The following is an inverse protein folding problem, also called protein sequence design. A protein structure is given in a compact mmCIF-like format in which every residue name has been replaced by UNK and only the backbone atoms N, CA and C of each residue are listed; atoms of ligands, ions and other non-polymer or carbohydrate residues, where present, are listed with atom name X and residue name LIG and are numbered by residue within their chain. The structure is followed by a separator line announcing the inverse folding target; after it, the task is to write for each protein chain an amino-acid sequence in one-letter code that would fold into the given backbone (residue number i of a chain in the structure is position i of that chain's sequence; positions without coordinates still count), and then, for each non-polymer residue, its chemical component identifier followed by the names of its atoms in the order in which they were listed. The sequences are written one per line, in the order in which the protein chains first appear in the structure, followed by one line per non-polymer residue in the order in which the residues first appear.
data_IF_115036724067
#
_entry.id   IF_115036724067
#
_cell.length_a   1.000
_cell.length_b   1.000
_cell.length_c   1.000
_cell.angle_alpha   90.00
_cell.angle_beta   90.00
_cell.angle_gamma   90.00
#
_symmetry.space_group_name_H-M   'P 1'
#
loop_
_entity.id
_entity.type
_entity.pdbx_description
1 polymer ?
#
# COMPACT_ATOMS: atom_id res chain seq x y z
N UNK A 1 -25.18 20.85 -5.28
CA UNK A 1 -23.54 20.46 -5.12
C UNK A 1 -23.55 18.57 -4.51
N UNK A 2 -23.05 17.73 -4.99
CA UNK A 2 -23.13 16.40 -4.71
C UNK A 2 -22.79 16.43 -3.15
N UNK A 3 -23.18 15.21 -2.08
CA UNK A 3 -23.17 15.34 -0.77
C UNK A 3 -22.02 14.31 -0.58
N UNK A 4 -21.02 14.34 0.10
CA UNK A 4 -20.39 13.18 0.61
C UNK A 4 -21.33 11.89 1.14
N UNK A 5 -20.43 10.96 0.52
CA UNK A 5 -21.28 9.60 0.91
C UNK A 5 -20.83 9.82 2.39
N UNK A 6 -21.72 9.44 3.60
CA UNK A 6 -21.95 9.25 5.01
C UNK A 6 -20.74 8.36 5.28
N UNK A 7 -20.28 7.55 4.38
CA UNK A 7 -18.78 6.75 5.05
C UNK A 7 -17.42 7.27 4.63
N UNK A 8 -17.35 8.69 4.11
CA UNK A 8 -15.74 9.65 3.58
C UNK A 8 -15.59 9.97 4.51
N UNK A 9 -16.04 10.66 5.88
CA UNK A 9 -15.73 10.94 6.96
C UNK A 9 -15.07 9.92 7.43
N UNK A 10 -15.89 9.01 8.17
CA UNK A 10 -14.68 7.96 8.86
C UNK A 10 -14.04 7.35 7.84
N UNK A 11 -13.86 7.15 6.60
CA UNK A 11 -12.81 6.24 5.64
C UNK A 11 -11.60 7.56 5.84
N UNK A 12 -11.48 8.97 5.97
CA UNK A 12 -10.60 10.00 5.67
C UNK A 12 -10.19 9.66 7.36
N UNK A 13 -10.62 9.67 8.38
CA UNK A 13 -10.42 9.84 9.97
C UNK A 13 -9.76 8.36 10.00
N UNK A 14 -9.73 7.98 9.54
CA UNK A 14 -8.92 6.19 9.41
C UNK A 14 -7.67 6.06 9.16
N UNK A 15 -7.55 7.13 7.74
CA UNK A 15 -6.36 7.31 7.07
C UNK A 15 -5.65 7.87 7.65
N UNK A 16 -6.13 8.69 8.36
CA UNK A 16 -5.21 9.66 9.06
C UNK A 16 -4.72 9.04 10.71
N UNK A 17 -5.38 8.28 10.97
CA UNK A 17 -5.11 6.86 12.06
C UNK A 17 -3.81 5.98 11.26
N UNK A 18 -3.51 6.01 10.33
CA UNK A 18 -3.00 5.07 9.19
C UNK A 18 -1.57 6.66 9.57
N UNK A 19 -1.26 7.31 9.91
CA UNK A 19 -0.08 8.43 9.07
C UNK A 19 -0.56 9.10 8.07
N UNK A 20 -1.27 8.71 7.06
CA UNK A 20 -1.59 9.14 5.86
C UNK A 20 -2.26 10.39 5.82
N UNK A 21 -1.84 11.28 4.89
CA UNK A 21 -2.60 12.85 4.84
C UNK A 21 -3.27 12.25 3.59
N UNK A 22 -4.92 13.37 3.56
CA UNK A 22 -5.74 13.29 2.51
C UNK A 22 -5.62 14.73 1.95
N UNK A 23 -5.65 14.69 0.58
CA UNK A 23 -6.29 15.70 -0.35
C UNK A 23 -6.99 15.35 -1.58
N UNK A 24 -7.93 16.53 -1.50
CA UNK A 24 -9.21 16.45 -2.20
C UNK A 24 -8.68 17.47 -3.42
N UNK A 25 -8.48 16.73 -4.53
CA UNK A 25 -8.30 17.06 -6.22
C UNK A 25 -9.46 17.06 -7.16
N UNK A 26 -9.99 18.15 -7.21
CA UNK A 26 -11.47 18.44 -7.94
C UNK A 26 -11.13 19.90 -9.05
N UNK A 27 -11.80 19.85 -9.80
CA UNK A 27 -12.27 20.72 -10.68
C UNK A 27 -13.52 21.65 -10.30
N UNK A 28 -14.40 21.22 -8.96
CA UNK A 28 -14.88 22.28 -8.50
C UNK A 28 -14.22 23.54 -8.00
N UNK A 29 -15.05 24.92 -7.69
CA UNK A 29 -14.75 25.61 -7.58
C UNK A 29 -14.31 25.75 -5.81
N UNK A 30 -12.57 26.74 -5.46
CA UNK A 30 -12.25 26.25 -4.38
C UNK A 30 -13.34 26.63 -2.91
N UNK A 31 -14.41 27.44 -3.06
CA UNK A 31 -15.55 27.88 -1.91
C UNK A 31 -16.07 26.29 -1.77
N UNK A 32 -16.71 25.56 -3.00
CA UNK A 32 -17.26 24.55 -2.60
C UNK A 32 -16.26 23.45 -2.10
N UNK A 33 -14.90 23.13 -3.00
CA UNK A 33 -14.21 22.11 -2.22
C UNK A 33 -13.89 22.09 -0.89
N UNK A 34 -13.48 23.24 -0.48
CA UNK A 34 -13.10 24.01 0.80
C UNK A 34 -14.45 23.15 1.77
N UNK A 35 -15.41 23.45 1.37
CA UNK A 35 -16.36 23.54 2.34
C UNK A 35 -17.24 21.97 2.47
N UNK A 36 -16.67 20.54 1.60
CA UNK A 36 -16.50 19.51 1.84
C UNK A 36 -15.27 18.95 2.33
N UNK A 37 -14.71 18.95 1.83
CA UNK A 37 -13.00 18.95 2.88
C UNK A 37 -12.99 19.46 3.84
N UNK A 38 -13.97 20.17 4.62
CA UNK A 38 -13.98 20.11 6.02
C UNK A 38 -15.16 19.48 6.73
N UNK A 39 -16.03 19.59 5.77
CA UNK A 39 -16.95 18.38 6.59
C UNK A 39 -16.39 17.10 6.55
N UNK A 40 -15.91 16.56 5.93
CA UNK A 40 -15.23 15.48 5.92
C UNK A 40 -13.81 15.15 6.49
N UNK A 41 -13.00 16.21 7.08
CA UNK A 41 -11.94 16.04 7.34
C UNK A 41 -10.15 15.92 6.84
N UNK A 42 -10.75 16.54 5.18
CA UNK A 42 -9.30 16.09 4.54
C UNK A 42 -8.50 17.56 4.57
N UNK A 43 -7.36 17.49 4.58
CA UNK A 43 -5.89 18.74 5.19
C UNK A 43 -5.51 19.03 3.84
N UNK A 44 -5.60 18.99 2.72
CA UNK A 44 -5.51 19.76 1.35
C UNK A 44 -6.43 20.02 0.14
N UNK A 45 -6.45 21.01 0.01
CA UNK A 45 -7.47 21.00 -1.07
C UNK A 45 -7.23 21.75 -2.57
N UNK A 46 -6.87 21.01 -3.42
CA UNK A 46 -6.29 21.16 -5.12
C UNK A 46 -7.71 21.65 -6.05
N UNK A 47 -8.15 22.36 -5.57
CA UNK A 47 -9.72 23.48 -6.46
C UNK A 47 -9.33 23.83 -7.57
N UNK A 48 -9.94 23.85 -8.77
CA UNK A 48 -10.42 24.41 -10.23
C UNK A 48 -9.03 23.85 -10.93
N UNK A 49 -9.14 22.50 -10.47
CA UNK A 49 -8.08 21.44 -11.58
C UNK A 49 -8.98 20.77 -12.39
N UNK A 50 -8.52 21.31 -13.64
CA UNK A 50 -9.39 21.18 -15.03
C UNK A 50 -8.62 19.38 -15.33
N UNK A 51 -9.41 18.78 -15.90
CA UNK A 51 -9.29 17.19 -16.09
C UNK A 51 -7.70 17.12 -16.66
N UNK A 52 -7.23 17.95 -17.43
CA UNK A 52 -5.95 17.45 -18.25
C UNK A 52 -4.97 17.93 -17.17
N UNK A 53 -5.19 18.95 -16.45
CA UNK A 53 -4.15 19.44 -15.18
C UNK A 53 -4.15 18.39 -13.84
N UNK A 54 -5.00 16.98 -13.93
CA UNK A 54 -4.88 16.66 -12.63
C UNK A 54 -3.65 15.72 -12.87
N UNK A 55 -2.72 15.08 -13.32
CA UNK A 55 -1.30 14.74 -13.52
C UNK A 55 -0.35 15.30 -13.31
N UNK A 56 -0.75 16.88 -13.10
CA UNK A 56 0.27 17.59 -13.10
C UNK A 56 0.72 18.12 -11.61
N UNK A 57 -1.12 17.87 -11.38
CA UNK A 57 -1.06 18.46 -9.40
C UNK A 57 -0.85 16.88 -8.87
N UNK A 58 -0.76 15.62 -9.39
CA UNK A 58 -0.05 14.66 -9.07
C UNK A 58 1.54 14.59 -9.18
N UNK A 59 1.94 15.30 -9.68
CA UNK A 59 3.25 15.47 -10.26
C UNK A 59 4.04 16.60 -8.88
N UNK A 60 3.17 17.41 -9.31
CA UNK A 60 3.60 18.47 -7.87
C UNK A 60 3.27 18.21 -6.74
N UNK A 61 3.07 17.18 -6.26
CA UNK A 61 3.00 16.31 -5.03
C UNK A 61 4.29 15.62 -4.50
N UNK A 62 4.34 14.80 -5.49
CA UNK A 62 5.64 14.29 -5.94
C UNK A 62 7.14 15.07 -5.58
N UNK A 63 6.98 16.06 -6.55
CA UNK A 63 7.92 17.16 -5.97
C UNK A 63 8.41 17.53 -4.80
N UNK A 64 7.26 17.49 -3.99
CA UNK A 64 7.36 17.73 -2.69
C UNK A 64 7.67 16.82 -1.56
N UNK A 65 8.50 15.76 -2.32
CA UNK A 65 8.97 14.37 -1.74
C UNK A 65 7.99 13.35 -0.99
N UNK A 66 6.37 13.63 -1.59
CA UNK A 66 5.41 12.89 -1.19
C UNK A 66 5.26 11.25 -1.50
N UNK A 67 5.14 10.02 -1.45
CA UNK A 67 4.66 9.36 -2.39
C UNK A 67 3.10 9.27 -1.98
N UNK A 68 2.35 9.49 -3.48
CA UNK A 68 1.20 9.53 -3.65
C UNK A 68 0.39 8.46 -4.26
N UNK A 69 -0.69 7.87 -3.31
CA UNK A 69 -1.94 7.50 -3.86
C UNK A 69 -3.27 8.39 -4.28
N UNK A 70 -3.08 7.64 -5.88
CA UNK A 70 -4.26 8.68 -6.49
C UNK A 70 -5.82 7.61 -6.62
N UNK A 71 -6.61 8.64 -6.01
CA UNK A 71 -7.69 7.18 -5.74
C UNK A 71 -9.45 8.24 -7.11
N UNK A 72 -9.32 7.62 -8.31
CA UNK A 72 -10.23 8.08 -9.18
C UNK A 72 -10.70 7.31 -10.10
N UNK A 73 -12.46 8.01 -10.51
CA UNK A 73 -13.27 6.86 -10.79
C UNK A 73 -14.12 6.59 -12.46
N UNK A 74 -12.91 8.25 -13.20
CA UNK A 74 -13.92 8.38 -14.24
C UNK A 74 -12.77 8.35 -15.30
N UNK A 75 -12.90 8.29 -16.43
CA UNK A 75 -11.79 8.58 -17.87
C UNK A 75 -10.57 9.91 -17.44
N UNK A 76 -11.04 10.96 -17.16
CA UNK A 76 -10.66 11.92 -16.54
C UNK A 76 -9.38 12.33 -15.58
N UNK A 77 -9.46 10.41 -14.96
CA UNK A 77 -8.18 10.34 -13.73
C UNK A 77 -7.36 9.57 -14.33
N UNK A 78 -7.90 8.65 -15.09
CA UNK A 78 -6.46 7.72 -15.95
C UNK A 78 -5.36 8.49 -16.13
N UNK A 79 -4.69 9.40 -16.57
CA UNK A 79 -3.43 9.91 -16.68
C UNK A 79 -3.01 10.29 -15.37
N UNK A 80 -3.85 10.54 -14.35
CA UNK A 80 -3.49 11.04 -12.84
C UNK A 80 -3.58 10.04 -11.79
N UNK A 81 -4.29 8.92 -11.99
CA UNK A 81 -4.09 7.48 -11.63
C UNK A 81 -2.74 6.67 -12.24
N UNK A 82 -2.36 6.93 -13.41
CA UNK A 82 -0.89 6.24 -13.68
C UNK A 82 0.38 7.09 -13.39
N UNK A 83 -0.28 8.32 -12.98
CA UNK A 83 1.48 8.74 -12.69
C UNK A 83 1.84 9.15 -11.20
N UNK A 84 0.77 8.12 -10.63
CA UNK A 84 1.07 8.15 -9.10
C UNK A 84 1.59 6.91 -8.92
N UNK A 85 2.57 7.18 -7.83
CA UNK A 85 3.06 5.82 -7.06
C UNK A 85 1.86 4.51 -6.99
N UNK A 86 0.98 4.88 -6.67
CA UNK A 86 -0.47 3.76 -6.85
C UNK A 86 -1.21 4.25 -7.07
N UNK A 87 -1.81 4.27 -8.30
CA UNK A 87 -3.50 4.22 -8.89
C UNK A 87 -4.42 3.62 -8.67
N UNK A 88 -4.93 4.19 -7.53
CA UNK A 88 -6.57 2.85 -7.40
C UNK A 88 -7.88 3.13 -7.76
N UNK A 89 -8.36 2.48 -8.47
CA UNK A 89 -9.70 3.16 -9.37
C UNK A 89 -10.34 2.37 -8.46
N UNK A 90 -11.71 3.22 -8.43
CA UNK A 90 -13.17 3.02 -7.67
C UNK A 90 -14.03 1.90 -8.69
N UNK A 91 -14.58 0.77 -8.01
CA UNK A 91 -14.76 -0.51 -9.29
C UNK A 91 -16.29 0.29 -9.93
N UNK A 92 -16.82 0.77 -9.52
CA UNK A 92 -18.02 1.88 -9.94
C UNK A 92 -17.70 2.72 -11.22
N UNK A 93 -16.17 2.64 -11.30
CA UNK A 93 -15.86 4.04 -12.34
C UNK A 93 -15.94 3.10 -14.13
N UNK A 94 -15.29 4.07 -14.79
CA UNK A 94 -14.61 3.28 -15.77
C UNK A 94 -13.86 2.31 -16.09
N UNK A 95 -13.58 2.10 -17.26
CA UNK A 95 -12.76 0.59 -17.83
C UNK A 95 -11.48 1.44 -18.08
N UNK A 96 -11.47 2.22 -18.14
CA UNK A 96 -10.10 3.17 -18.86
C UNK A 96 -9.53 3.21 -17.80
N UNK A 97 -10.60 3.87 -15.98
CA UNK A 97 -9.82 4.12 -14.90
C UNK A 97 -9.18 2.69 -14.29
N UNK A 98 -10.12 1.91 -14.90
CA UNK A 98 -9.62 0.55 -13.46
C UNK A 98 -8.13 -0.29 -14.89
N UNK A 99 -8.02 -0.06 -16.02
CA UNK A 99 -6.79 0.02 -16.73
C UNK A 99 -5.71 0.89 -16.34
N UNK A 100 -5.66 1.64 -15.99
CA UNK A 100 -4.84 2.65 -15.61
C UNK A 100 -4.76 3.22 -14.11
N UNK A 101 -4.77 2.07 -13.31
CA UNK A 101 -4.84 1.56 -12.07
C UNK A 101 -3.89 0.62 -11.74
N UNK A 102 -3.33 0.28 -10.43
CA UNK A 102 -2.57 -0.70 -10.19
C UNK A 102 -3.46 -1.61 -8.93
N UNK A 103 -4.40 -0.80 -8.40
CA UNK A 103 -6.04 -1.55 -7.42
C UNK A 103 -6.74 -1.34 -7.99
N UNK A 104 -7.81 -1.94 -8.13
CA UNK A 104 -8.98 -1.59 -8.18
C UNK A 104 -10.28 -2.25 -7.05
N UNK A 105 -10.77 -1.39 -6.59
CA UNK A 105 -11.24 -1.26 -5.56
C UNK A 105 -13.51 -1.73 -5.85
N UNK A 106 -13.82 -3.23 -5.53
CA UNK A 106 -14.70 -3.36 -6.07
C UNK A 106 -16.08 -2.59 -5.99
N UNK A 107 -15.82 -1.90 -4.75
CA UNK A 107 -17.04 -0.48 -4.15
C UNK A 107 -16.72 0.60 -4.69
N UNK A 108 -17.35 1.25 -4.49
CA UNK A 108 -17.56 2.87 -4.60
C UNK A 108 -17.79 3.67 -3.31
N UNK A 109 -16.92 2.70 -2.36
CA UNK A 109 -16.53 2.94 -0.86
C UNK A 109 -15.48 3.33 -0.60
N UNK A 110 -14.78 4.43 -0.19
CA UNK A 110 -13.30 4.45 0.70
C UNK A 110 -13.14 3.80 1.93
N UNK A 111 -14.01 3.28 2.09
CA UNK A 111 -13.37 2.33 3.14
C UNK A 111 -12.83 0.87 2.73
N UNK A 112 -12.96 0.68 1.50
CA UNK A 112 -12.41 -0.14 0.82
C UNK A 112 -10.93 -0.31 1.08
N UNK A 113 -10.40 1.40 0.20
CA UNK A 113 -8.77 1.67 0.68
C UNK A 113 -8.38 1.45 1.58
N UNK A 114 -8.91 1.86 2.79
CA UNK A 114 -8.41 1.48 4.11
C UNK A 114 -8.45 0.07 4.32
N UNK A 115 -9.13 -0.83 3.85
CA UNK A 115 -8.90 -2.58 3.98
C UNK A 115 -7.66 -2.56 3.22
N UNK A 116 -7.74 -1.80 2.13
CA UNK A 116 -6.61 -2.89 1.19
C UNK A 116 -5.18 -2.43 1.85
N UNK A 117 -4.78 -1.51 2.36
CA UNK A 117 -3.20 -0.64 2.73
C UNK A 117 -3.79 -1.56 4.00
N UNK A 118 -4.22 -1.95 4.94
CA UNK A 118 -4.25 -2.66 6.34
C UNK A 118 -3.65 -4.28 6.05
N UNK A 119 -4.69 -4.31 4.56
CA UNK A 119 -4.09 -5.78 4.33
C UNK A 119 -2.62 -6.17 3.26
N UNK A 120 -2.53 -4.81 2.86
CA UNK A 120 -0.79 -4.43 2.04
C UNK A 120 0.38 -4.87 3.45
N UNK A 121 -0.26 -4.07 4.60
CA UNK A 121 0.67 -3.63 5.47
C UNK A 121 1.06 -4.97 6.23
N UNK A 122 -0.10 -5.92 6.49
CA UNK A 122 -0.15 -7.00 7.05
C UNK A 122 0.44 -8.15 6.46
N UNK A 123 0.62 -8.22 4.92
CA UNK A 123 1.08 -8.97 3.68
C UNK A 123 2.50 -8.45 4.34
N UNK A 124 3.07 -7.42 4.12
CA UNK A 124 4.48 -6.89 4.08
C UNK A 124 5.03 -7.65 4.92
N UNK A 125 4.11 -7.13 6.17
CA UNK A 125 4.85 -7.85 7.56
C UNK A 125 5.17 -9.25 7.78
N UNK A 126 4.45 -10.06 7.75
CA UNK A 126 4.52 -11.49 6.96
C UNK A 126 5.69 -12.22 5.79
N UNK A 127 5.28 -11.31 4.94
CA UNK A 127 7.05 -12.06 3.73
C UNK A 127 8.19 -10.96 4.68
N UNK A 128 7.73 -9.73 5.73
CA UNK A 128 9.05 -9.90 6.09
C UNK A 128 10.12 -10.82 7.31
N UNK A 129 8.63 -10.95 8.06
CA UNK A 129 9.13 -12.03 9.13
C UNK A 129 9.87 -13.51 8.51
N UNK A 130 9.05 -13.96 7.44
CA UNK A 130 8.99 -15.00 6.62
C UNK A 130 10.82 -15.35 6.36
N UNK A 131 11.09 -14.15 5.60
CA UNK A 131 12.74 -13.78 5.13
C UNK A 131 13.27 -13.94 6.52
N UNK A 132 12.81 -12.88 7.23
CA UNK A 132 13.70 -13.17 8.38
C UNK A 132 14.27 -14.28 9.12
N UNK A 133 13.44 -15.65 9.12
CA UNK A 133 13.33 -16.78 9.55
C UNK A 133 13.99 -17.77 8.50
N UNK A 134 13.88 -17.55 7.16
CA UNK A 134 14.36 -18.43 6.17
C UNK A 134 16.53 -17.91 6.26
N UNK A 135 16.39 -16.57 6.24
CA UNK A 135 17.74 -15.98 6.40
C UNK A 135 18.32 -16.29 7.79
N UNK A 136 17.52 -16.31 9.39
CA UNK A 136 18.10 -16.85 10.13
C UNK A 136 18.76 -18.30 10.44
N UNK A 137 17.62 -19.17 9.74
CA UNK A 137 18.40 -20.78 9.82
C UNK A 137 19.46 -20.86 9.03
N UNK A 138 19.57 -20.32 7.66
CA UNK A 138 20.89 -20.34 7.31
C UNK A 138 22.22 -19.80 7.51
N UNK A 139 21.94 -18.73 8.08
CA UNK A 139 22.96 -18.06 8.97
C UNK A 139 23.63 -18.85 10.27
N UNK A 140 22.93 -19.68 10.86
CA UNK A 140 23.33 -20.22 11.98
C UNK A 140 23.79 -21.81 11.61
N UNK A 141 22.57 -22.56 10.60
CA UNK A 141 23.34 -23.88 9.88
C UNK A 141 24.52 -23.81 8.85
N UNK A 142 24.46 -23.05 8.31
CA UNK A 142 25.92 -22.89 7.48
C UNK A 142 27.36 -22.92 8.36
N UNK A 143 27.43 -22.40 8.84
CA UNK A 143 28.34 -22.54 10.20
C UNK A 143 28.99 -23.89 10.18
N UNK A 144 27.83 -24.46 10.98
CA UNK A 144 27.67 -25.49 12.06
C UNK A 144 27.53 -26.62 10.88
N UNK A 145 27.14 -26.55 9.70
CA UNK A 145 27.54 -27.80 8.48
C UNK A 145 29.03 -27.66 7.96
N UNK A 146 29.46 -26.44 8.34
CA UNK A 146 30.87 -26.46 8.10
C UNK A 146 31.72 -26.81 9.07
N UNK A 147 31.18 -27.02 10.43
CA UNK A 147 32.25 -27.98 11.16
C UNK A 147 32.55 -26.63 12.37
N UNK A 148 31.86 -25.53 12.54
CA UNK A 148 32.42 -24.37 13.53
C UNK A 148 31.90 -25.16 14.78
N UNK A 149 31.43 -25.98 14.95
CA UNK A 149 31.23 -26.31 16.16
C UNK A 149 32.27 -27.71 16.74
N UNK A 150 32.98 -28.02 15.44
CA UNK A 150 34.07 -29.40 15.87
C UNK A 150 35.04 -29.28 16.56
N UNK A 151 35.86 -27.97 16.61
CA UNK A 151 36.99 -28.03 17.56
C UNK A 151 36.54 -27.71 19.04
N UNK A 152 35.48 -26.72 18.99
CA UNK A 152 34.86 -26.81 20.75
C UNK A 152 34.05 -28.29 21.11
N UNK A 153 33.04 -28.95 20.54
CA UNK A 153 32.57 -29.82 20.84
C UNK A 153 32.65 -30.83 20.48
N UNK A 154 33.37 -31.42 18.93
CA UNK A 154 33.46 -32.71 18.49
C UNK A 154 32.26 -33.17 17.83
N UNK A 155 31.75 -31.84 17.14
CA UNK A 155 30.15 -32.12 16.62
C UNK A 155 29.97 -31.77 15.30
N UNK A 156 29.76 -32.68 14.19
CA UNK A 156 29.94 -32.95 12.96
C UNK A 156 27.93 -32.76 12.54
N UNK A 157 27.48 -31.90 11.58
CA UNK A 157 26.31 -32.20 11.09
C UNK A 157 25.96 -33.50 10.49
N UNK A 158 25.82 -34.40 10.71
CA UNK A 158 25.29 -35.64 9.78
C UNK A 158 24.39 -35.12 8.74
N UNK A 159 23.92 -35.44 7.56
CA UNK A 159 23.41 -35.21 6.56
C UNK A 159 22.12 -35.87 6.98
N UNK A 160 21.53 -36.80 7.90
CA UNK A 160 20.33 -37.06 7.93
C UNK A 160 19.94 -35.47 8.90
N UNK A 161 20.45 -35.15 10.07
CA UNK A 161 20.05 -33.43 10.88
C UNK A 161 20.28 -32.01 9.60
N UNK A 162 21.18 -32.44 8.69
CA UNK A 162 20.99 -31.36 7.55
C UNK A 162 19.51 -31.49 7.00
N UNK A 163 18.79 -32.31 6.16
CA UNK A 163 18.20 -32.83 6.03
C UNK A 163 16.63 -31.97 6.70
N UNK A 164 17.12 -32.60 7.69
CA UNK A 164 15.63 -32.61 8.57
C UNK A 164 15.37 -31.32 9.23
N UNK A 165 17.06 -30.22 9.39
CA UNK A 165 16.89 -29.42 9.64
C UNK A 165 16.23 -27.92 8.89
N UNK A 166 16.58 -29.02 7.55
CA UNK A 166 15.66 -27.83 5.94
C UNK A 166 14.50 -27.80 5.77
N UNK A 167 13.71 -29.33 6.34
CA UNK A 167 12.78 -29.64 6.19
C UNK A 167 12.15 -28.67 7.22
N UNK A 168 12.33 -28.52 8.28
CA UNK A 168 12.01 -27.84 9.36
C UNK A 168 11.43 -26.33 9.23
N UNK A 169 12.82 -25.91 8.94
CA UNK A 169 12.81 -24.19 8.08
C UNK A 169 12.15 -24.24 7.16
N UNK A 170 11.60 -25.05 6.01
CA UNK A 170 10.94 -24.87 5.28
C UNK A 170 9.16 -24.69 5.49
N UNK A 171 8.95 -25.89 6.79
CA UNK A 171 7.69 -25.60 7.34
C UNK A 171 7.62 -24.04 8.29
N UNK A 172 8.44 -23.48 8.82
CA UNK A 172 8.60 -22.74 10.16
C UNK A 172 8.03 -21.56 8.88
N UNK A 173 8.52 -21.62 7.60
CA UNK A 173 8.25 -20.41 6.83
C UNK A 173 6.88 -20.20 5.91
N UNK A 174 6.20 -21.52 6.12
CA UNK A 174 4.75 -21.80 5.12
C UNK A 174 3.56 -21.32 6.51
N UNK A 175 3.72 -21.83 8.05
CA UNK A 175 3.53 -21.65 8.85
C UNK A 175 2.64 -20.78 9.70
#
# INVERSE_FOLDING_TARGET
ADTPKASSAAAVAELHRLGIAVAMLTGDNRRTAEAIARSVGIDRVLADVRPDGKAAAVKALQAEGKVVAMVGDGVNDAPALASAEVGVAMGTGTDVAMESAGVTLMSGDLRGLVTAIALSRATMHNIRENLFWAFAYNVLLIPVAMGALYPAFGITLSPALAAGAMALSSVSVVA
#
